data_IF_596803438795
#
_entry.id   IF_596803438795
#
_cell.length_a   1.000
_cell.length_b   1.000
_cell.length_c   1.000
_cell.angle_alpha   90.00
_cell.angle_beta   90.00
_cell.angle_gamma   90.00
#
_symmetry.space_group_name_H-M   'P 1'
#
loop_
_entity.id
_entity.type
_entity.pdbx_description
1 polymer ?
#
# COMPACT_ATOMS: atom_id res chain seq x y z
N UNK A 1 0.82 31.89 -13.18
CA UNK A 1 -0.23 30.90 -13.25
C UNK A 1 0.58 29.69 -13.39
N UNK A 2 1.11 28.86 -12.39
CA UNK A 2 1.51 27.10 -12.56
C UNK A 2 0.63 26.36 -13.55
N UNK A 3 0.97 26.22 -14.97
CA UNK A 3 0.70 25.01 -15.38
C UNK A 3 0.17 24.09 -14.57
N UNK A 4 -1.44 23.65 -15.09
CA UNK A 4 -2.22 22.34 -14.69
C UNK A 4 -1.17 21.29 -15.21
N UNK A 5 -1.44 20.59 -14.02
CA UNK A 5 -0.42 19.32 -14.31
C UNK A 5 -1.29 18.11 -15.10
N UNK A 6 -1.18 17.66 -16.28
CA UNK A 6 -1.50 17.20 -16.86
C UNK A 6 -2.08 15.99 -16.14
N UNK A 7 -3.56 15.04 -16.26
CA UNK A 7 -3.71 14.40 -15.70
C UNK A 7 -3.51 13.20 -16.04
N UNK A 8 -2.77 12.39 -14.96
CA UNK A 8 -1.91 10.81 -15.70
C UNK A 8 -2.26 9.61 -14.66
N UNK A 9 -2.90 8.66 -14.74
CA UNK A 9 -2.87 7.35 -14.00
C UNK A 9 -1.82 6.22 -14.18
N UNK A 10 -2.00 5.95 -12.90
CA UNK A 10 -0.46 4.99 -12.31
C UNK A 10 -1.85 3.79 -12.08
N UNK A 11 -0.69 2.77 -11.90
CA UNK A 11 -1.22 1.70 -11.52
C UNK A 11 -2.11 1.79 -10.27
N UNK A 12 -1.53 1.88 -9.63
CA UNK A 12 -2.21 2.07 -8.29
C UNK A 12 -3.60 2.54 -7.87
N UNK A 13 -3.49 3.78 -8.66
CA UNK A 13 -4.79 4.79 -9.07
C UNK A 13 -5.74 3.67 -9.46
N UNK A 14 -5.10 2.97 -10.79
CA UNK A 14 -6.08 2.36 -11.89
C UNK A 14 -6.60 0.92 -11.09
N UNK A 15 -5.83 0.22 -10.28
CA UNK A 15 -6.19 -0.69 -9.08
C UNK A 15 -7.69 -0.15 -8.34
N UNK A 16 -7.38 1.00 -7.97
CA UNK A 16 -8.36 1.91 -6.99
C UNK A 16 -9.78 2.15 -7.53
N UNK A 17 -9.27 2.34 -8.96
CA UNK A 17 -10.79 2.55 -9.63
C UNK A 17 -11.48 1.26 -10.27
N UNK A 18 -11.07 0.50 -10.06
CA UNK A 18 -11.45 -0.73 -10.56
C UNK A 18 -11.48 -1.57 -9.31
N UNK A 19 -11.02 -1.25 -7.64
CA UNK A 19 -12.06 -1.75 -6.88
C UNK A 19 -13.33 -0.93 -6.78
N UNK A 20 -13.51 0.05 -6.73
CA UNK A 20 -14.40 0.82 -6.91
C UNK A 20 -13.99 2.83 -7.07
N UNK A 21 -14.98 3.18 -8.37
CA UNK A 21 -14.71 4.31 -8.91
C UNK A 21 -14.99 5.52 -8.05
N UNK A 22 -15.78 5.79 -7.20
CA UNK A 22 -15.83 6.48 -5.58
C UNK A 22 -14.58 6.20 -4.85
N UNK A 23 -13.91 5.63 -4.57
CA UNK A 23 -12.64 5.13 -4.07
C UNK A 23 -11.60 5.45 -4.38
N UNK A 24 -11.58 5.64 -6.09
CA UNK A 24 -10.75 6.53 -7.04
C UNK A 24 -10.71 8.26 -6.57
N UNK A 25 -12.11 8.74 -6.60
CA UNK A 25 -12.37 9.69 -6.94
C UNK A 25 -12.22 10.48 -4.73
N UNK A 26 -12.52 9.57 -3.88
CA UNK A 26 -12.32 10.16 -2.46
C UNK A 26 -10.94 10.46 -2.71
N UNK A 27 -10.31 9.19 -2.79
CA UNK A 27 -8.20 9.52 -3.07
C UNK A 27 -8.12 10.74 -3.86
N UNK A 28 -8.35 11.45 -4.51
CA UNK A 28 -8.40 12.97 -5.06
C UNK A 28 -9.40 13.96 -4.16
N UNK A 29 -9.67 13.66 -3.01
CA UNK A 29 -10.36 15.03 -2.60
C UNK A 29 -9.36 15.59 -1.18
N UNK A 30 -8.56 15.28 -1.10
CA UNK A 30 -7.82 15.87 -0.08
C UNK A 30 -7.96 15.34 1.54
N UNK A 31 -8.68 14.06 1.10
CA UNK A 31 -8.77 13.95 2.62
C UNK A 31 -7.80 13.26 2.84
N UNK A 32 -8.03 13.18 4.73
CA UNK A 32 -6.68 12.77 5.79
C UNK A 32 -6.22 11.05 5.15
N UNK A 33 -5.04 10.76 4.61
CA UNK A 33 -4.67 9.87 3.96
C UNK A 33 -3.96 9.49 5.63
N UNK A 34 -4.21 7.83 5.49
CA UNK A 34 -3.70 7.21 6.69
C UNK A 34 -2.18 6.44 6.61
N UNK A 35 -1.60 6.59 7.14
CA UNK A 35 0.02 5.54 7.38
C UNK A 35 -0.54 4.18 7.83
N UNK A 36 0.57 3.37 7.15
CA UNK A 36 0.27 2.07 7.78
C UNK A 36 1.50 1.22 7.53
N UNK A 37 1.49 0.49 9.17
CA UNK A 37 2.58 0.27 9.63
C UNK A 37 3.26 -1.29 8.58
N UNK A 38 2.43 -1.31 7.69
CA UNK A 38 2.76 -2.72 6.65
C UNK A 38 3.35 -2.09 5.24
N UNK A 39 2.46 -0.69 5.04
CA UNK A 39 2.93 -0.14 4.14
C UNK A 39 4.19 0.61 4.39
N UNK A 40 4.69 0.83 5.45
CA UNK A 40 5.76 1.46 5.46
C UNK A 40 7.46 0.81 6.30
N UNK A 41 7.37 -0.43 6.38
CA UNK A 41 7.54 -1.61 6.29
C UNK A 41 7.96 -1.92 4.95
N UNK A 42 7.06 -2.21 4.20
CA UNK A 42 7.20 -1.97 2.73
C UNK A 42 8.34 -1.12 1.95
N UNK A 43 7.65 0.07 2.18
CA UNK A 43 8.70 1.31 1.64
C UNK A 43 10.05 0.87 1.98
N UNK A 44 10.56 0.83 3.44
CA UNK A 44 11.94 0.95 3.99
C UNK A 44 12.75 -0.68 3.51
N UNK A 45 12.11 -1.91 3.61
CA UNK A 45 12.48 -2.87 2.34
C UNK A 45 12.99 -2.28 1.01
N UNK A 46 12.01 -2.36 0.76
CA UNK A 46 11.89 -1.38 -1.01
C UNK A 46 13.18 -0.38 -1.02
N UNK A 47 13.09 0.61 -0.43
CA UNK A 47 14.23 1.63 -0.41
C UNK A 47 15.47 0.90 -0.25
N UNK A 48 16.05 0.12 1.31
CA UNK A 48 16.49 -0.63 1.63
C UNK A 48 17.69 -1.30 0.19
N UNK A 49 16.31 -1.71 -0.38
CA UNK A 49 17.33 -3.37 -1.52
C UNK A 49 17.84 -2.43 -2.38
N UNK A 50 17.13 -1.19 -3.10
CA UNK A 50 17.49 -0.32 -3.98
C UNK A 50 18.70 0.50 -3.77
N UNK A 51 18.92 0.99 -2.57
CA UNK A 51 20.45 1.41 -2.22
C UNK A 51 21.00 0.25 -2.24
N UNK A 52 21.46 -0.97 -2.12
CA UNK A 52 22.20 -2.14 -2.31
C UNK A 52 22.33 -1.77 -3.81
N UNK A 53 21.36 -1.79 -4.80
CA UNK A 53 21.58 -1.86 -5.58
C UNK A 53 22.49 -0.59 -6.77
N UNK A 54 22.38 0.53 -6.14
CA UNK A 54 23.30 1.77 -6.29
C UNK A 54 24.38 2.08 -6.07
N UNK A 55 25.06 1.09 -4.87
CA UNK A 55 26.13 0.89 -3.83
C UNK A 55 27.35 1.40 -4.66
N UNK A 56 28.34 2.27 -4.52
CA UNK A 56 29.96 2.27 -4.92
C UNK A 56 30.83 1.25 -4.10
N UNK A 57 31.18 -0.21 -4.26
CA UNK A 57 32.40 -1.10 -4.35
C UNK A 57 33.64 -0.74 -5.00
N UNK A 58 34.45 0.14 -6.09
CA UNK A 58 35.52 0.04 -6.60
C UNK A 58 36.50 0.42 -5.30
N UNK A 59 35.95 0.21 -4.25
CA UNK A 59 37.56 0.24 -2.98
C UNK A 59 37.51 -0.79 -2.49
N UNK A 60 36.32 -2.20 -2.79
CA UNK A 60 36.82 -3.47 -2.44
C UNK A 60 37.05 -4.24 -3.15
N UNK A 61 38.06 -4.73 -2.41
CA UNK A 61 38.42 -6.48 -3.23
C UNK A 61 37.35 -7.25 -3.76
N UNK A 62 37.72 -7.87 -5.31
CA UNK A 62 36.72 -8.82 -5.81
C UNK A 62 36.48 -9.86 -4.64
N UNK A 63 37.21 -10.83 -3.91
CA UNK A 63 37.54 -11.93 -3.43
C UNK A 63 36.81 -11.51 -1.76
N UNK A 64 36.74 -9.99 -1.31
CA UNK A 64 36.28 -9.74 -0.18
C UNK A 64 34.68 -10.07 0.22
N UNK A 65 34.52 -11.41 1.49
CA UNK A 65 33.51 -11.72 1.36
C UNK A 65 32.39 -11.27 3.18
N UNK A 66 31.61 -11.50 3.86
CA UNK A 66 30.65 -10.73 4.92
C UNK A 66 30.68 -9.13 4.84
N UNK A 67 30.84 -8.59 3.89
CA UNK A 67 30.56 -7.29 3.71
C UNK A 67 29.53 -6.86 3.40
N UNK A 68 28.52 -7.66 3.09
CA UNK A 68 26.67 -7.40 2.58
C UNK A 68 26.10 -7.54 3.45
N UNK A 69 26.03 -8.03 4.50
CA UNK A 69 25.09 -8.43 5.83
C UNK A 69 25.37 -7.15 7.06
N UNK A 70 26.31 -6.58 6.86
CA UNK A 70 26.63 -5.10 7.47
C UNK A 70 25.87 -4.40 6.71
N UNK A 71 26.17 -4.08 5.64
CA UNK A 71 26.22 -2.38 4.78
C UNK A 71 24.60 -2.93 4.59
N UNK A 72 23.71 -4.10 3.92
CA UNK A 72 22.44 -4.36 4.01
C UNK A 72 21.89 -3.83 5.40
N UNK A 73 21.93 -4.15 6.61
CA UNK A 73 21.76 -3.98 7.82
C UNK A 73 21.57 -2.58 7.94
N UNK A 74 22.78 -1.42 7.95
CA UNK A 74 22.99 -0.16 7.49
C UNK A 74 21.68 0.27 7.08
N UNK A 75 21.61 0.33 5.77
CA UNK A 75 20.42 0.76 4.53
C UNK A 75 19.24 0.55 5.21
N UNK A 76 19.24 -0.69 5.23
CA UNK A 76 17.54 -0.73 5.88
C UNK A 76 17.51 0.03 7.57
N UNK A 77 18.08 0.12 8.34
CA UNK A 77 18.21 1.08 9.70
C UNK A 77 17.68 2.33 9.16
N UNK A 78 19.19 2.46 8.35
CA UNK A 78 18.28 4.51 8.20
C UNK A 78 16.99 4.42 7.30
N UNK A 79 16.99 3.46 6.18
CA UNK A 79 15.43 3.75 5.29
C UNK A 79 14.36 3.64 6.82
N UNK A 80 14.39 2.99 7.55
CA UNK A 80 13.51 2.42 8.60
C UNK A 80 13.08 3.37 9.68
N UNK A 81 14.33 4.71 9.96
CA UNK A 81 14.31 5.19 11.07
C UNK A 81 13.60 6.72 9.76
N UNK A 82 14.01 7.02 8.38
CA UNK A 82 13.49 7.96 7.61
C UNK A 82 12.15 7.87 7.38
N UNK A 83 11.46 6.34 7.56
CA UNK A 83 9.90 6.07 6.83
C UNK A 83 9.04 6.26 8.89
N UNK A 84 9.99 5.99 9.54
CA UNK A 84 9.43 6.18 11.18
C UNK A 84 8.77 7.74 11.35
N UNK A 85 9.75 8.62 11.00
CA UNK A 85 9.69 9.84 10.63
C UNK A 85 8.32 10.48 9.60
N UNK A 86 8.35 10.15 8.95
CA UNK A 86 6.94 9.86 7.98
C UNK A 86 6.20 9.53 8.40
N UNK A 87 5.51 8.45 9.29
CA UNK A 87 4.70 7.72 9.73
C UNK A 87 4.76 8.59 11.04
N UNK A 88 5.20 9.29 11.40
CA UNK A 88 4.87 9.64 12.99
C UNK A 88 4.67 11.06 12.62
N UNK A 89 4.74 11.91 11.48
CA UNK A 89 4.23 13.41 10.90
C UNK A 89 3.08 13.06 10.02
N UNK A 90 2.39 11.65 9.75
CA UNK A 90 1.02 11.80 9.31
C UNK A 90 0.43 11.55 10.42
N UNK A 91 -0.60 12.38 10.13
CA UNK A 91 -1.31 12.59 11.32
C UNK A 91 -2.22 11.55 11.41
N UNK A 92 -3.41 11.00 10.75
CA UNK A 92 -3.93 9.54 10.86
C UNK A 92 -3.06 8.71 10.51
N UNK A 93 -2.69 8.06 11.50
CA UNK A 93 -1.68 6.78 11.53
C UNK A 93 -2.35 5.89 12.78
N UNK A 94 -1.61 4.76 12.45
CA UNK A 94 -1.93 3.50 14.19
C UNK A 94 -0.73 3.87 14.87
N UNK A 95 -0.26 3.17 15.76
CA UNK A 95 0.84 2.77 16.69
C UNK A 95 2.42 2.15 15.46
N UNK A 96 3.40 2.59 15.62
CA UNK A 96 4.18 2.15 15.32
C UNK A 96 5.04 0.90 15.57
N UNK A 97 5.28 -0.26 15.35
CA UNK A 97 5.74 -0.96 15.57
C UNK A 97 6.92 -2.01 15.68
N UNK A 98 7.78 -1.24 16.58
CA UNK A 98 9.00 -1.61 16.70
C UNK A 98 9.54 -3.42 16.59
N UNK A 99 8.81 -4.06 16.99
CA UNK A 99 8.63 -5.60 16.23
C UNK A 99 8.66 -5.87 15.51
N UNK A 100 8.15 -4.78 14.34
CA UNK A 100 7.91 -5.28 12.82
C UNK A 100 9.82 -5.13 11.90
N UNK A 101 10.54 -4.51 12.84
CA UNK A 101 12.05 -4.40 12.65
C UNK A 101 12.73 -5.90 12.01
N UNK A 102 12.22 -7.11 12.69
CA UNK A 102 12.96 -8.09 13.01
C UNK A 102 12.08 -8.49 11.23
N UNK A 103 11.22 -8.54 10.93
CA UNK A 103 10.67 -8.93 9.65
C UNK A 103 10.96 -8.56 8.44
N UNK A 104 11.28 -6.80 8.54
CA UNK A 104 12.04 -6.23 7.56
C UNK A 104 13.14 -6.86 7.45
N UNK A 105 14.10 -6.78 8.44
CA UNK A 105 15.15 -7.41 8.20
C UNK A 105 15.02 -8.61 7.40
N UNK A 106 13.93 -9.59 7.96
CA UNK A 106 13.97 -10.63 6.82
C UNK A 106 13.38 -11.26 5.48
N UNK A 107 12.50 -10.02 4.99
CA UNK A 107 12.09 -9.84 4.04
C UNK A 107 13.25 -9.25 3.37
N UNK A 108 13.99 -8.45 3.66
CA UNK A 108 15.08 -7.87 2.78
C UNK A 108 16.56 -8.96 2.28
N UNK A 109 16.25 -9.64 3.85
CA UNK A 109 17.52 -11.04 2.92
C UNK A 109 16.69 -11.60 1.98
N UNK A 110 15.30 -12.26 2.44
CA UNK A 110 14.56 -12.98 1.28
C UNK A 110 14.84 -12.21 -0.46
N UNK A 111 14.83 -10.83 -0.40
CA UNK A 111 14.99 -9.81 -1.32
C UNK A 111 16.49 -10.02 -1.93
N UNK A 112 17.88 -10.22 -0.72
CA UNK A 112 18.81 -10.32 -1.24
C UNK A 112 19.14 -11.77 -2.02
N UNK A 113 18.36 -12.72 -0.85
CA UNK A 113 18.33 -14.13 -1.61
C UNK A 113 17.91 -14.23 -3.21
N UNK A 114 17.05 -13.17 -3.41
CA UNK A 114 15.87 -13.50 -4.94
C UNK A 114 17.29 -13.13 -6.14
N UNK A 115 17.95 -11.47 -5.35
CA UNK A 115 18.70 -11.09 -6.00
C UNK A 115 19.86 -11.75 -6.88
N UNK A 116 20.67 -13.01 -6.03
CA UNK A 116 21.43 -13.91 -5.98
C UNK A 116 21.08 -14.99 -6.36
N UNK A 117 20.18 -15.52 -6.55
CA UNK A 117 19.31 -16.25 -7.41
C UNK A 117 19.17 -15.69 -9.10
N UNK A 118 18.89 -14.68 -8.72
CA UNK A 118 18.90 -14.21 -10.21
C UNK A 118 20.44 -14.38 -11.07
N UNK A 119 21.65 -13.85 -10.98
CA UNK A 119 22.64 -14.16 -11.20
C UNK A 119 23.55 -15.65 -10.99
N UNK A 120 22.48 -16.71 -10.79
CA UNK A 120 22.69 -17.78 -10.96
C UNK A 120 23.49 -18.41 -9.41
N UNK A 121 23.50 -17.66 -8.55
CA UNK A 121 23.97 -17.61 -7.43
C UNK A 121 23.44 -18.69 -6.54
N UNK A 122 22.56 -19.58 -6.47
CA UNK A 122 21.89 -20.37 -6.18
C UNK A 122 22.60 -20.80 -4.98
N UNK A 123 21.58 -20.51 -3.51
CA UNK A 123 22.26 -21.19 -2.32
C UNK A 123 23.24 -20.52 -1.96
N UNK A 124 24.16 -19.51 -2.53
CA UNK A 124 24.70 -18.98 -1.84
C UNK A 124 24.12 -17.70 -0.55
N UNK A 125 24.62 -17.51 0.78
CA UNK A 125 24.12 -16.75 1.45
C UNK A 125 25.23 -15.26 1.47
N UNK A 126 24.42 -14.30 1.81
CA UNK A 126 24.86 -13.00 1.71
C UNK A 126 25.81 -13.13 2.71
N UNK A 127 26.29 -13.66 3.44
CA UNK A 127 27.67 -13.46 4.39
C UNK A 127 29.13 -14.07 3.87
N UNK A 128 28.59 -15.50 2.34
CA UNK A 128 29.43 -15.51 1.78
C UNK A 128 29.99 -15.27 0.46
N UNK A 129 28.74 -13.91 0.30
CA UNK A 129 28.79 -13.13 -1.06
C UNK A 129 30.04 -12.29 -1.55
N UNK A 130 30.79 -12.75 -2.44
CA UNK A 130 31.85 -11.92 -3.12
C UNK A 130 31.54 -10.66 -3.23
N UNK A 131 32.17 -9.50 -3.22
CA UNK A 131 32.21 -8.46 -4.01
C UNK A 131 32.22 -8.33 -5.73
N UNK A 132 32.93 -9.57 -5.75
CA UNK A 132 32.74 -9.89 -7.65
C UNK A 132 31.28 -10.30 -8.14
N UNK A 133 30.81 -11.02 -7.35
CA UNK A 133 29.41 -11.87 -7.80
C UNK A 133 28.66 -10.81 -7.76
N UNK A 134 28.39 -9.57 -6.75
CA UNK A 134 27.75 -8.42 -6.63
C UNK A 134 27.61 -7.35 -7.46
N UNK A 135 29.07 -7.31 -7.90
CA UNK A 135 29.28 -6.50 -8.88
C UNK A 135 28.79 -7.09 -10.19
N UNK A 136 28.69 -8.31 -10.26
CA UNK A 136 28.16 -9.34 -11.76
C UNK A 136 26.59 -9.01 -11.63
N UNK A 137 26.12 -8.60 -10.84
CA UNK A 137 24.25 -8.29 -10.33
C UNK A 137 24.27 -6.94 -10.63
N UNK A 138 25.57 -5.81 -10.46
CA UNK A 138 24.95 -4.68 -10.26
C UNK A 138 25.25 -4.26 -12.09
N UNK A 139 26.14 -4.86 -13.09
CA UNK A 139 26.56 -5.30 -14.16
C UNK A 139 24.86 -5.46 -14.91
N UNK A 140 24.09 -5.69 -14.26
CA UNK A 140 23.01 -6.13 -15.11
C UNK A 140 21.75 -5.34 -14.84
N UNK A 141 21.98 -4.11 -13.97
CA UNK A 141 21.01 -3.49 -13.59
C UNK A 141 20.73 -2.56 -14.91
N UNK A 142 19.70 -2.20 -15.26
CA UNK A 142 19.31 -1.46 -16.13
C UNK A 142 18.43 0.14 -15.36
N UNK A 143 17.90 -0.07 -14.25
CA UNK A 143 17.34 1.05 -14.02
C UNK A 143 16.96 0.13 -12.34
N UNK A 144 17.21 1.19 -11.24
CA UNK A 144 16.28 1.20 -10.28
C UNK A 144 15.24 2.44 -9.90
N UNK A 145 14.24 2.28 -9.31
CA UNK A 145 13.08 3.53 -9.09
C UNK A 145 13.13 3.97 -10.49
N UNK A 146 13.17 3.42 -11.35
CA UNK A 146 12.54 4.16 -12.69
C UNK A 146 11.58 4.45 -12.64
N UNK A 147 11.20 5.71 -12.99
CA UNK A 147 9.83 6.08 -13.91
C UNK A 147 9.30 5.73 -15.54
N UNK A 148 8.47 5.27 -15.56
CA UNK A 148 7.99 5.08 -16.88
C UNK A 148 6.85 6.12 -16.84
N UNK A 149 6.60 6.40 -17.93
CA UNK A 149 5.13 7.65 -18.84
C UNK A 149 5.12 6.88 -20.50
N UNK A 150 3.51 6.87 -20.29
CA UNK A 150 3.65 6.50 -21.76
C UNK A 150 4.34 8.20 -22.87
N UNK A 151 4.36 8.36 -24.10
CA UNK A 151 4.66 9.59 -25.13
C UNK A 151 3.86 10.48 -24.69
N UNK A 152 2.30 10.64 -24.68
CA UNK A 152 1.41 11.51 -24.30
C UNK A 152 1.09 11.56 -22.88
N UNK A 153 1.77 10.83 -21.71
CA UNK A 153 2.20 11.71 -20.45
C UNK A 153 0.53 11.03 -19.97
N UNK A 154 -0.14 10.01 -20.68
CA UNK A 154 -1.53 9.71 -20.27
C UNK A 154 -1.66 8.56 -18.80
N UNK A 155 -0.38 7.67 -19.20
CA UNK A 155 -0.15 6.38 -17.92
C UNK A 155 1.10 6.42 -17.45
N UNK A 156 1.49 6.15 -16.46
CA UNK A 156 2.63 6.44 -15.66
C UNK A 156 3.08 4.97 -15.28
N UNK A 157 4.05 4.87 -14.62
CA UNK A 157 4.61 3.92 -13.29
C UNK A 157 5.67 3.87 -12.70
N UNK A 158 6.15 3.36 -11.84
CA UNK A 158 7.65 3.64 -11.12
C UNK A 158 8.15 1.92 -10.90
N UNK A 159 8.86 1.91 -11.86
CA UNK A 159 9.79 0.33 -11.27
C UNK A 159 10.53 0.16 -10.63
N UNK A 160 10.02 -0.68 -9.48
CA UNK A 160 10.89 -1.17 -8.03
C UNK A 160 12.72 -1.26 -9.28
N UNK A 161 13.03 -2.47 -10.08
CA UNK A 161 14.36 -2.72 -10.37
C UNK A 161 13.54 -2.93 -12.18
N UNK A 162 14.29 -3.13 -13.02
CA UNK A 162 14.64 -3.31 -14.19
C UNK A 162 16.40 -3.91 -14.72
N UNK A 163 16.12 -4.75 -15.24
CA UNK A 163 17.15 -5.68 -15.26
C UNK A 163 17.55 -6.51 -16.64
N UNK A 164 18.73 -6.21 -17.11
CA UNK A 164 19.00 -7.41 -18.38
C UNK A 164 19.46 -8.68 -18.19
N UNK A 165 18.23 -9.16 -18.76
CA UNK A 165 18.19 -10.69 -18.51
C UNK A 165 19.53 -11.40 -19.89
N UNK A 166 20.40 -12.29 -19.33
CA UNK A 166 21.45 -13.01 -20.18
C UNK A 166 21.74 -13.85 -20.42
N UNK A 167 21.82 -14.63 -21.30
CA UNK A 167 22.45 -15.80 -21.49
C UNK A 167 23.24 -16.68 -20.57
N UNK A 168 24.15 -17.89 -20.79
CA UNK A 168 24.95 -18.13 -19.96
C UNK A 168 26.78 -18.14 -21.18
N UNK A 169 26.45 -17.11 -22.49
CA UNK A 169 27.45 -16.42 -23.21
C UNK A 169 27.68 -14.84 -22.68
N UNK A 170 26.68 -14.41 -21.92
CA UNK A 170 26.27 -13.20 -21.40
C UNK A 170 25.74 -12.00 -22.86
N UNK A 171 24.98 -12.98 -23.36
CA UNK A 171 24.20 -12.13 -24.75
C UNK A 171 22.40 -11.88 -24.04
N UNK A 172 22.40 -10.96 -24.20
CA UNK A 172 21.18 -10.04 -23.55
C UNK A 172 20.23 -11.05 -24.43
N UNK A 173 19.58 -11.63 -23.85
CA UNK A 173 18.45 -12.27 -23.76
C UNK A 173 16.47 -11.70 -24.01
N UNK A 174 16.65 -10.40 -22.93
CA UNK A 174 15.54 -10.20 -22.79
C UNK A 174 15.56 -8.83 -21.62
N UNK A 175 14.54 -8.44 -20.91
CA UNK A 175 14.77 -7.23 -19.65
C UNK A 175 13.41 -8.07 -18.57
N UNK A 176 14.00 -7.63 -18.05
CA UNK A 176 13.53 -8.19 -16.38
C UNK A 176 13.25 -7.19 -15.62
N UNK A 177 11.60 -7.29 -15.42
CA UNK A 177 10.65 -6.33 -14.51
C UNK A 177 10.99 -6.83 -13.43
N UNK A 178 11.07 -6.67 -12.33
CA UNK A 178 11.17 -7.32 -10.94
C UNK A 178 10.62 -6.07 -10.02
N UNK A 179 9.18 -6.29 -9.81
CA UNK A 179 8.39 -5.62 -8.68
C UNK A 179 8.56 -6.48 -7.42
N UNK A 180 9.05 -5.58 -6.35
CA UNK A 180 9.84 -6.24 -5.14
C UNK A 180 8.06 -6.20 -3.93
N UNK A 181 7.66 -7.40 -3.66
CA UNK A 181 6.43 -7.51 -2.68
C UNK A 181 6.51 -7.74 -1.02
N UNK A 182 5.79 -7.17 -0.49
CA UNK A 182 6.43 -7.34 0.61
C UNK A 182 5.42 -7.97 1.82
N UNK A 183 3.97 -8.11 0.57
CA UNK A 183 2.86 -8.69 1.13
C UNK A 183 2.81 -10.49 0.74
N UNK A 184 1.97 -11.03 1.47
CA UNK A 184 1.75 -12.36 1.28
C UNK A 184 1.77 -12.77 0.02
N UNK A 185 2.81 -13.88 -0.47
CA UNK A 185 2.59 -14.43 -1.34
C UNK A 185 1.29 -14.84 -2.15
N UNK A 186 0.95 -15.17 -3.25
CA UNK A 186 -0.34 -15.71 -4.11
C UNK A 186 -0.35 -17.36 -3.58
N UNK A 187 -0.89 -18.41 -3.82
CA UNK A 187 -0.60 -19.59 -3.50
C UNK A 187 -0.66 -20.16 -4.91
N UNK A 188 -1.37 -19.75 -6.16
CA UNK A 188 -1.32 -20.31 -7.25
C UNK A 188 -0.66 -19.32 -8.23
N UNK A 189 -1.65 -18.15 -8.22
CA UNK A 189 -1.80 -17.16 -9.31
C UNK A 189 -1.90 -15.52 -8.70
N UNK A 190 -1.04 -14.42 -9.56
CA UNK A 190 -0.64 -13.37 -9.22
C UNK A 190 -2.63 -13.00 -9.07
N UNK A 191 -2.40 -12.35 -8.23
CA UNK A 191 -3.38 -11.28 -7.69
C UNK A 191 -4.35 -10.16 -8.72
N UNK A 192 -5.31 -10.25 -9.16
CA UNK A 192 -5.56 -9.69 -10.30
C UNK A 192 -4.98 -7.96 -10.64
N UNK A 193 -4.68 -7.07 -9.44
CA UNK A 193 -4.45 -5.74 -9.45
C UNK A 193 -3.07 -5.98 -9.27
N UNK A 194 -1.94 -7.20 -8.82
CA UNK A 194 -0.32 -7.36 -9.42
C UNK A 194 -0.13 -7.60 -10.60
N UNK A 195 -1.33 -8.87 -11.26
CA UNK A 195 -1.27 -8.58 -12.68
C UNK A 195 -1.08 -7.86 -13.61
N UNK A 196 -2.27 -6.72 -12.93
CA UNK A 196 -2.40 -5.56 -14.18
C UNK A 196 -1.42 -4.48 -14.19
N UNK A 197 -1.06 -4.38 -13.03
CA UNK A 197 0.11 -3.14 -12.50
C UNK A 197 1.16 -3.88 -13.49
N UNK A 198 1.67 -5.33 -13.27
CA UNK A 198 2.90 -5.63 -14.02
C UNK A 198 2.89 -5.76 -15.78
N UNK A 199 1.91 -6.45 -15.94
CA UNK A 199 1.54 -6.15 -17.43
C UNK A 199 1.44 -4.61 -18.06
N UNK A 200 0.94 -3.66 -16.99
CA UNK A 200 1.22 -1.81 -17.23
C UNK A 200 2.83 -1.38 -17.53
N UNK A 201 3.43 -1.95 -16.82
CA UNK A 201 4.69 -1.56 -16.85
C UNK A 201 5.19 -2.19 -17.99
N UNK A 202 5.09 -3.57 -18.59
CA UNK A 202 5.23 -3.91 -19.96
C UNK A 202 5.21 -3.45 -21.00
N UNK A 203 3.98 -3.01 -20.95
CA UNK A 203 3.45 -2.42 -21.95
C UNK A 203 3.65 -0.90 -22.45
N UNK A 204 4.04 0.04 -21.13
CA UNK A 204 4.36 1.07 -21.01
C UNK A 204 6.25 1.23 -21.63
N UNK A 205 6.63 -0.27 -21.15
CA UNK A 205 7.97 -0.36 -21.50
C UNK A 205 8.45 -0.51 -23.14
N UNK A 206 7.08 -1.41 -23.42
CA UNK A 206 7.44 -1.76 -25.11
C UNK A 206 6.59 -0.54 -25.98
N UNK A 207 5.76 0.20 -25.66
CA UNK A 207 5.42 1.02 -26.16
C UNK A 207 6.50 2.17 -26.42
N UNK A 208 7.54 2.54 -25.18
CA UNK A 208 8.26 3.42 -25.15
C UNK A 208 9.81 2.91 -26.50
N UNK A 209 9.84 1.82 -26.34
CA UNK A 209 10.71 0.68 -27.04
C UNK A 209 10.99 0.68 -28.72
N UNK A 210 10.90 0.81 -29.69
CA UNK A 210 10.43 0.15 -31.09
C UNK A 210 10.85 -0.94 -31.33
N UNK A 211 12.45 -1.46 -30.64
CA UNK A 211 13.07 -2.47 -30.75
C UNK A 211 13.04 -2.93 -29.33
N UNK A 212 12.38 -3.11 -28.63
CA UNK A 212 13.05 -3.64 -27.30
C UNK A 212 12.98 -5.12 -27.50
N UNK A 213 13.96 -5.69 -26.89
CA UNK A 213 14.21 -7.14 -26.32
C UNK A 213 12.73 -7.78 -25.81
N UNK A 214 12.39 -9.11 -25.58
CA UNK A 214 11.44 -9.74 -24.73
C UNK A 214 11.60 -8.88 -23.32
N UNK A 215 10.62 -8.67 -22.93
CA UNK A 215 9.94 -7.96 -21.58
C UNK A 215 9.17 -9.36 -20.60
N UNK A 216 10.10 -9.54 -19.45
CA UNK A 216 8.95 -10.05 -18.42
C UNK A 216 9.41 -9.98 -17.36
N UNK A 217 7.80 -9.63 -17.01
CA UNK A 217 7.52 -9.01 -15.57
C UNK A 217 7.00 -9.84 -14.62
N UNK A 218 7.80 -9.27 -13.56
CA UNK A 218 7.19 -10.48 -12.13
C UNK A 218 7.49 -9.97 -10.55
N UNK A 219 6.37 -10.22 -10.11
CA UNK A 219 6.15 -10.18 -8.63
C UNK A 219 6.94 -11.11 -7.98
N UNK A 220 8.25 -9.96 -6.92
CA UNK A 220 8.64 -10.79 -6.24
C UNK A 220 8.80 -10.52 -4.90
N UNK A 221 8.64 -11.83 -4.43
CA UNK A 221 7.81 -12.15 -2.91
C UNK A 221 8.96 -12.12 -1.85
N UNK A 222 9.44 -11.05 -1.39
CA UNK A 222 10.30 -11.11 -0.31
C UNK A 222 10.25 -12.36 1.06
N UNK A 223 9.12 -12.36 1.49
CA UNK A 223 8.79 -13.07 2.75
C UNK A 223 8.88 -14.45 2.48
N UNK A 224 8.69 -15.12 1.51
CA UNK A 224 9.36 -16.78 1.44
C UNK A 224 10.01 -16.70 0.26
N UNK A 225 11.07 -15.72 -0.29
CA UNK A 225 11.49 -15.27 -1.84
C UNK A 225 11.05 -16.17 -3.00
N UNK A 226 9.70 -16.19 -3.65
CA UNK A 226 9.16 -16.25 -4.37
C UNK A 226 8.69 -16.04 -5.92
N UNK A 227 8.98 -15.72 -6.87
CA UNK A 227 8.71 -15.00 -7.92
C UNK A 227 7.43 -15.40 -9.08
N UNK A 228 6.78 -14.84 -9.09
CA UNK A 228 5.64 -14.87 -9.97
C UNK A 228 5.64 -14.15 -11.45
N UNK A 229 5.52 -14.92 -12.65
CA UNK A 229 5.66 -14.47 -14.00
C UNK A 229 4.20 -13.14 -14.15
N UNK A 230 3.81 -12.12 -14.66
CA UNK A 230 2.98 -11.80 -15.11
C UNK A 230 2.37 -12.41 -16.64
N UNK A 231 1.61 -12.82 -17.00
CA UNK A 231 1.28 -13.30 -18.47
C UNK A 231 -0.14 -12.73 -18.79
N UNK A 232 0.00 -12.59 -20.15
CA UNK A 232 -1.62 -11.95 -21.11
C UNK A 232 -1.20 -11.06 -21.72
N UNK A 233 -2.43 -10.84 -22.63
CA UNK A 233 -2.25 -9.59 -23.78
C UNK A 233 -1.71 -8.01 -23.03
N UNK A 234 -1.83 -7.42 -24.08
CA UNK A 234 -1.69 -5.62 -23.70
C UNK A 234 -2.82 -5.07 -23.12
N UNK A 235 -2.76 -4.19 -21.70
CA UNK A 235 -3.51 -3.91 -21.08
C UNK A 235 -3.27 -2.52 -21.20
N UNK A 236 -3.00 -1.71 -22.09
CA UNK A 236 -3.03 -0.32 -22.15
C UNK A 236 -4.47 0.23 -22.92
N UNK A 237 -4.81 -0.65 -23.56
CA UNK A 237 -6.54 -0.18 -24.11
C UNK A 237 -7.14 0.20 -22.74
N UNK A 238 -7.37 -1.23 -22.01
CA UNK A 238 -7.88 -0.71 -20.66
C UNK A 238 -7.89 0.34 -19.65
N UNK A 239 -6.34 0.31 -19.61
CA UNK A 239 -5.33 1.48 -19.06
C UNK A 239 -5.98 2.91 -19.53
N UNK A 240 -6.33 3.15 -21.02
CA UNK A 240 -6.87 4.23 -21.61
C UNK A 240 -8.29 4.08 -21.09
N UNK A 241 -8.62 2.96 -21.10
CA UNK A 241 -10.11 3.60 -20.68
C UNK A 241 -10.64 4.07 -18.84
N UNK A 242 -9.78 3.64 -18.71
CA UNK A 242 -9.73 3.70 -17.31
C UNK A 242 -9.38 4.90 -16.87
N UNK A 243 -8.16 5.52 -17.54
CA UNK A 243 -7.93 7.30 -17.61
C UNK A 243 -8.35 8.31 -18.33
N UNK A 244 -9.48 7.66 -19.30
CA UNK A 244 -10.85 8.43 -19.61
C UNK A 244 -11.78 8.84 -18.50
N UNK A 245 -12.09 7.72 -18.07
CA UNK A 245 -13.52 7.39 -17.09
C UNK A 245 -12.78 8.31 -15.59
N UNK A 246 -11.78 8.61 -15.25
CA UNK A 246 -10.86 8.86 -14.14
C UNK A 246 -10.18 10.16 -14.54
N UNK A 247 -10.48 11.27 -15.13
CA UNK A 247 -10.84 12.35 -15.34
C UNK A 247 -10.94 13.30 -13.95
N UNK A 248 -9.94 14.13 -14.05
CA UNK A 248 -10.78 15.21 -12.44
C UNK A 248 -12.73 15.81 -12.99
N UNK A 249 -13.55 15.36 -11.94
CA UNK A 249 -14.68 15.80 -11.87
C UNK A 249 -15.22 16.51 -10.61
N UNK A 250 -15.58 17.55 -10.12
CA UNK A 250 -16.39 17.70 -9.47
C UNK A 250 -17.72 16.99 -8.50
N UNK A 251 -18.04 15.98 -9.48
CA UNK A 251 -19.47 14.96 -9.15
C UNK A 251 -18.53 14.07 -8.57
N UNK A 252 -19.10 13.22 -8.10
CA UNK A 252 -18.22 11.43 -7.44
C UNK A 252 -18.52 11.00 -8.46
N UNK A 253 -17.41 10.25 -8.66
CA UNK A 253 -17.78 8.70 -9.99
C UNK A 253 -18.54 7.56 -8.67
N UNK A 254 -19.28 7.04 -9.76
CA UNK A 254 -20.78 5.75 -9.21
C UNK A 254 -19.77 5.05 -8.17
N UNK A 255 -20.17 4.63 -7.00
CA UNK A 255 -19.97 3.97 -6.14
C UNK A 255 -20.18 2.69 -6.89
N UNK A 256 -19.11 1.21 -6.39
CA UNK A 256 -19.75 0.01 -6.99
C UNK A 256 -19.56 -0.77 -5.43
N UNK A 257 -20.47 -0.54 -4.48
CA UNK A 257 -20.52 -1.51 -3.15
C UNK A 257 -20.44 -2.90 -3.17
N UNK A 258 -19.65 -3.91 -2.60
CA UNK A 258 -19.58 -5.36 -3.02
C UNK A 258 -18.45 -5.48 -1.89
N UNK A 259 -18.86 -7.14 -1.57
CA UNK A 259 -17.89 -7.70 -0.87
C UNK A 259 -16.10 -7.23 -0.88
N UNK A 260 -15.84 -7.36 -2.40
CA UNK A 260 -14.59 -6.97 -2.38
C UNK A 260 -14.22 -5.24 -2.50
N UNK A 261 -15.21 -4.17 -2.34
CA UNK A 261 -14.78 -2.90 -2.13
C UNK A 261 -15.50 -2.33 -0.77
N UNK A 262 -16.63 -2.67 -0.84
CA UNK A 262 -17.34 -2.10 0.99
C UNK A 262 -17.14 -3.41 2.44
N UNK A 263 -17.18 -4.40 1.72
CA UNK A 263 -16.60 -5.68 2.63
C UNK A 263 -15.51 -5.63 3.02
N UNK A 264 -14.24 -4.76 1.91
CA UNK A 264 -12.71 -4.96 1.77
C UNK A 264 -12.40 -3.99 2.84
N UNK A 265 -11.10 -3.70 2.31
CA UNK A 265 -10.20 -2.50 2.95
C UNK A 265 -10.71 -0.91 1.74
N UNK A 266 -10.84 -0.13 2.92
CA UNK A 266 -11.36 1.46 2.05
C UNK A 266 -10.67 2.29 2.95
N UNK A 267 -9.96 3.30 3.00
CA UNK A 267 -9.28 4.01 4.10
C UNK A 267 -10.22 5.12 3.97
N UNK A 268 -11.51 5.46 2.89
CA UNK A 268 -12.30 6.59 2.84
C UNK A 268 -13.70 6.49 3.15
N UNK A 269 -13.93 5.20 4.42
CA UNK A 269 -15.56 4.96 4.97
C UNK A 269 -15.68 5.65 5.49
N UNK A 270 -15.03 6.93 6.63
CA UNK A 270 -15.59 7.64 7.30
C UNK A 270 -16.45 8.98 6.22
N UNK A 271 -16.18 9.01 5.16
CA UNK A 271 -17.09 10.37 4.05
C UNK A 271 -17.55 8.94 2.73
N UNK A 272 -18.23 8.36 3.35
CA UNK A 272 -18.62 7.52 2.35
C UNK A 272 -19.77 6.53 2.61
N UNK A 273 -20.64 7.27 1.99
CA UNK A 273 -22.61 6.71 2.76
C UNK A 273 -22.84 5.49 2.36
N UNK A 274 -22.40 5.52 0.77
CA UNK A 274 -22.71 3.72 0.13
C UNK A 274 -22.20 2.68 0.93
N UNK A 275 -20.79 2.40 1.57
CA UNK A 275 -20.33 2.11 2.63
C UNK A 275 -21.22 1.48 3.50
N UNK A 276 -21.53 2.29 4.27
CA UNK A 276 -22.42 2.79 5.36
C UNK A 276 -23.96 1.72 5.53
N UNK A 277 -24.66 2.49 3.94
CA UNK A 277 -25.69 1.63 3.39
C UNK A 277 -25.59 0.05 3.36
N UNK A 278 -24.68 0.21 2.65
CA UNK A 278 -24.39 -1.25 1.52
C UNK A 278 -24.03 -2.32 2.94
N UNK A 279 -23.05 -1.81 3.96
CA UNK A 279 -23.39 -2.69 5.28
C UNK A 279 -24.22 -2.87 6.24
N UNK A 280 -25.28 -1.85 6.12
CA UNK A 280 -26.57 -1.72 6.74
C UNK A 280 -27.45 -2.91 6.21
N UNK A 281 -27.58 -2.67 4.77
CA UNK A 281 -28.64 -3.82 3.90
C UNK A 281 -27.91 -5.29 4.28
N UNK A 282 -26.99 -5.41 4.53
CA UNK A 282 -26.42 -7.15 4.44
C UNK A 282 -26.05 -7.34 6.13
N UNK A 283 -26.82 -6.45 6.54
CA UNK A 283 -26.26 -7.13 8.56
C UNK A 283 -25.81 -7.25 8.51
N UNK A 284 -24.10 -6.52 8.26
CA UNK A 284 -22.79 -6.86 8.13
C UNK A 284 -22.17 -5.57 9.39
N UNK A 285 -23.14 -4.49 9.88
CA UNK A 285 -22.65 -3.85 11.16
C UNK A 285 -22.66 -4.36 12.35
N UNK A 286 -21.29 -3.72 12.97
CA UNK A 286 -21.26 -4.67 13.88
C UNK A 286 -20.96 -6.12 14.13
N UNK A 287 -20.91 -6.93 13.39
CA UNK A 287 -21.22 -8.39 13.11
C UNK A 287 -19.79 -9.31 13.31
N UNK A 288 -18.50 -8.56 13.39
CA UNK A 288 -17.69 -9.11 13.06
C UNK A 288 -16.66 -8.84 14.56
N UNK A 289 -15.38 -9.92 14.86
CA UNK A 289 -14.59 -9.40 16.06
C UNK A 289 -14.49 -8.15 15.82
N UNK A 290 -14.02 -7.44 14.75
CA UNK A 290 -13.30 -6.70 14.71
C UNK A 290 -14.27 -6.11 13.73
N UNK A 291 -15.38 -4.62 13.95
CA UNK A 291 -16.00 -3.70 13.56
C UNK A 291 -15.57 -2.53 13.24
N UNK A 292 -16.12 -2.39 11.48
CA UNK A 292 -16.77 -0.49 11.52
C UNK A 292 -17.78 0.06 11.80
N UNK A 293 -17.31 0.79 12.84
CA UNK A 293 -19.17 1.69 13.33
C UNK A 293 -18.97 2.95 12.74
N UNK A 294 -20.45 3.56 13.12
CA UNK A 294 -20.43 5.59 13.20
C UNK A 294 -21.25 5.22 14.75
N UNK A 295 -20.70 5.92 15.81
CA UNK A 295 -21.29 6.15 16.92
C UNK A 295 -21.59 7.62 16.92
N UNK A 296 -22.28 7.41 18.19
CA UNK A 296 -22.23 8.78 19.26
C UNK A 296 -21.70 8.80 20.60
N UNK A 297 -20.66 9.62 20.81
CA UNK A 297 -20.42 9.49 22.22
C UNK A 297 -20.77 10.33 23.30
N UNK A 298 -21.55 9.48 24.42
CA UNK A 298 -22.09 10.34 25.59
C UNK A 298 -21.44 10.46 26.60
N UNK A 299 -20.46 9.64 26.78
CA UNK A 299 -19.44 9.89 27.90
C UNK A 299 -18.10 9.25 27.30
N UNK A 300 -17.35 10.31 28.26
CA UNK A 300 -15.88 10.39 28.32
C UNK A 300 -15.18 10.59 29.19
N UNK A 301 -14.41 9.51 29.83
CA UNK A 301 -13.68 9.62 30.57
C UNK A 301 -12.28 9.96 30.11
N UNK A 302 -11.77 10.94 30.16
CA UNK A 302 -10.20 11.53 29.48
C UNK A 302 -8.72 10.75 30.16
N UNK A 303 -9.26 10.53 31.45
CA UNK A 303 -7.86 10.27 31.97
C UNK A 303 -8.05 8.31 31.74
N UNK A 304 -9.13 7.79 32.42
CA UNK A 304 -9.10 6.27 32.06
C UNK A 304 -9.11 5.70 30.70
N UNK A 305 -9.92 7.00 29.83
CA UNK A 305 -10.20 6.54 28.44
C UNK A 305 -11.72 5.77 27.72
N UNK A 306 -12.17 5.57 29.42
CA UNK A 306 -13.68 5.22 29.32
C UNK A 306 -14.89 5.83 28.67
N UNK A 307 -15.97 5.46 28.00
CA UNK A 307 -16.90 6.09 27.96
C UNK A 307 -18.19 5.04 27.52
N UNK A 308 -19.02 5.87 27.29
CA UNK A 308 -20.52 5.25 26.68
C UNK A 308 -20.66 6.12 25.48
N UNK A 309 -20.55 4.88 24.23
CA UNK A 309 -21.48 5.59 22.87
C UNK A 309 -22.78 4.67 22.74
N UNK A 310 -23.37 5.48 21.82
CA UNK A 310 -24.75 4.79 21.16
C UNK A 310 -24.11 4.56 19.65
N UNK A 311 -24.77 3.40 19.55
CA UNK A 311 -24.37 2.91 17.90
C UNK A 311 -25.51 4.01 16.74
N UNK A 312 -24.94 4.12 15.68
CA UNK A 312 -26.24 4.49 14.95
C UNK A 312 -26.07 3.55 13.53
N UNK A 313 -26.57 3.69 12.75
CA UNK A 313 -27.41 2.99 11.96
C UNK A 313 -27.76 4.52 10.50
N UNK A 314 -27.48 4.20 9.29
CA UNK A 314 -27.95 5.14 8.32
C UNK A 314 -29.61 5.18 8.06
N UNK A 315 -29.72 6.78 8.18
CA UNK A 315 -31.16 6.95 7.97
C UNK A 315 -31.87 7.24 6.55
N UNK A 316 -30.68 7.49 5.79
CA UNK A 316 -30.67 7.73 4.33
C UNK A 316 -29.84 7.42 3.44
N UNK A 317 -30.05 7.43 2.28
CA UNK A 317 -29.00 7.24 1.23
C UNK A 317 -27.70 8.29 1.20
N UNK A 318 -27.92 9.34 1.86
CA UNK A 318 -26.69 10.43 2.34
C UNK A 318 -25.42 10.32 3.29
N UNK A 319 -26.45 9.23 4.18
CA UNK A 319 -25.06 8.51 5.21
C UNK A 319 -25.17 9.58 6.54
N UNK A 320 -26.93 10.09 6.38
CA UNK A 320 -27.07 10.36 7.74
C UNK A 320 -27.15 9.64 9.19
N UNK A 321 -26.58 10.04 10.45
CA UNK A 321 -26.87 8.76 11.30
C UNK A 321 -28.26 8.81 11.76
N UNK A 322 -28.70 7.93 12.25
CA UNK A 322 -29.96 7.54 13.32
C UNK A 322 -28.99 6.42 14.61
N UNK A 323 -29.40 7.42 15.60
CA UNK A 323 -29.39 6.74 17.23
C UNK A 323 -30.03 5.43 16.66
N UNK A 324 -29.66 4.61 17.44
CA UNK A 324 -30.29 3.22 17.42
C UNK A 324 -31.24 2.93 18.72
N UNK A 325 -30.80 3.63 19.97
CA UNK A 325 -31.16 3.51 21.11
C UNK A 325 -29.79 2.19 21.92
N UNK A 326 -29.17 1.80 21.08
CA UNK A 326 -28.65 0.50 22.01
C UNK A 326 -26.65 1.22 22.39
N UNK A 327 -26.91 1.57 23.47
CA UNK A 327 -25.81 1.81 24.38
C UNK A 327 -24.78 1.09 24.37
N UNK A 328 -22.97 1.02 24.47
CA UNK A 328 -22.52 0.07 24.55
C UNK A 328 -21.37 0.69 25.57
N UNK A 329 -20.63 -0.05 26.21
CA UNK A 329 -19.57 0.75 27.32
C UNK A 329 -18.80 0.89 26.06
N UNK A 330 -17.30 1.76 25.92
CA UNK A 330 -16.58 1.31 24.99
C UNK A 330 -15.00 2.23 25.70
N UNK A 331 -13.79 1.67 25.32
CA UNK A 331 -12.55 2.06 25.99
C UNK A 331 -12.08 2.25 24.92
N UNK A 332 -11.47 3.56 25.24
CA UNK A 332 -10.12 3.76 23.92
C UNK A 332 -8.87 3.96 24.50
N UNK A 333 -7.97 3.45 23.37
CA UNK A 333 -6.64 3.23 24.43
C UNK A 333 -5.43 3.96 23.34
N UNK A 334 -4.07 4.36 23.56
CA UNK A 334 -2.91 4.34 22.96
C UNK A 334 -3.42 5.06 22.04
N UNK A 335 -3.24 5.26 20.86
CA UNK A 335 -3.39 5.81 19.77
C UNK A 335 -5.13 6.36 19.20
N UNK A 336 -5.49 5.33 19.43
CA UNK A 336 -7.06 5.69 19.41
C UNK A 336 -7.91 6.39 20.45
N UNK A 337 -7.33 6.44 21.81
CA UNK A 337 -7.76 7.44 22.70
C UNK A 337 -7.00 9.32 22.21
N UNK A 338 -5.72 9.13 21.91
CA UNK A 338 -4.79 10.33 21.40
C UNK A 338 -5.88 11.11 20.06
N UNK A 339 -6.21 9.73 18.80
CA UNK A 339 -6.87 10.42 18.25
C UNK A 339 -8.25 10.71 18.44
N UNK A 340 -9.24 10.48 19.36
CA UNK A 340 -10.51 10.86 19.75
C UNK A 340 -10.28 12.27 20.47
N UNK A 341 -8.62 12.57 21.32
CA UNK A 341 -8.85 13.35 22.26
C UNK A 341 -8.71 14.34 21.22
N UNK A 342 -7.59 14.57 20.09
CA UNK A 342 -7.43 15.13 18.85
C UNK A 342 -8.57 15.81 18.10
N UNK A 343 -9.75 14.87 17.65
CA UNK A 343 -10.79 15.23 17.32
C UNK A 343 -11.54 15.60 18.33
N UNK A 344 -12.08 15.86 19.82
CA UNK A 344 -12.66 16.66 20.32
C UNK A 344 -12.17 18.24 20.52
N UNK A 345 -10.75 18.08 20.63
CA UNK A 345 -10.48 19.48 21.02
C UNK A 345 -10.63 20.48 19.83
N UNK A 346 -10.78 19.62 18.43
CA UNK A 346 -11.34 20.64 17.11
C UNK A 346 -12.95 21.00 17.84
N UNK A 347 -13.90 21.38 18.65
CA UNK A 347 -14.93 21.19 19.19
C UNK A 347 -16.18 20.19 18.18
N UNK A 348 -15.38 19.15 18.00
CA UNK A 348 -16.56 18.23 17.11
C UNK A 348 -17.41 17.62 18.32
N UNK A 349 -19.05 17.66 18.02
CA UNK A 349 -19.65 17.23 18.80
C UNK A 349 -20.46 16.42 18.54
N UNK A 350 -20.10 15.92 16.92
CA UNK A 350 -21.46 15.11 16.18
C UNK A 350 -20.95 13.72 16.09
N UNK A 351 -21.52 12.64 15.62
CA UNK A 351 -21.12 11.46 15.21
C UNK A 351 -19.38 11.10 14.58
N UNK A 352 -18.94 9.90 14.87
CA UNK A 352 -17.93 9.69 14.83
C UNK A 352 -17.78 8.17 14.15
N UNK A 353 -17.07 8.24 13.30
CA UNK A 353 -16.76 6.80 12.62
C UNK A 353 -15.61 6.45 13.53
N UNK A 354 -15.76 5.16 13.77
CA UNK A 354 -14.75 4.14 14.63
C UNK A 354 -14.14 3.37 13.69
N UNK A 355 -12.89 3.15 12.77
CA UNK A 355 -12.63 1.91 12.48
C UNK A 355 -12.10 0.60 13.31
N UNK A 356 -12.19 0.15 12.77
CA UNK A 356 -11.81 -2.07 13.40
C UNK A 356 -11.76 -1.94 14.62
N UNK A 357 -12.88 -1.25 15.56
CA UNK A 357 -13.29 -1.31 16.86
C UNK A 357 -13.20 -2.86 17.32
N UNK A 358 -12.69 -3.70 18.23
CA UNK A 358 -12.84 -5.01 18.90
C UNK A 358 -13.83 -4.92 19.16
N UNK A 359 -15.14 -5.85 18.98
CA UNK A 359 -16.40 -5.73 19.59
C UNK A 359 -16.94 -7.03 20.13
N UNK A 360 -15.80 -8.24 20.19
CA UNK A 360 -16.26 -9.14 20.58
C UNK A 360 -15.85 -9.36 22.48
N UNK A 361 -16.21 -8.50 22.92
CA UNK A 361 -16.48 -8.21 24.39
C UNK A 361 -17.28 -7.82 24.88
N UNK A 362 -17.68 -7.71 26.34
CA UNK A 362 -18.75 -7.12 26.89
C UNK A 362 -18.28 -5.53 26.99
N UNK A 363 -17.33 -4.69 26.47
CA UNK A 363 -16.65 -3.36 26.73
C UNK A 363 -16.05 -3.64 25.46
N UNK A 364 -16.81 -2.53 23.82
CA UNK A 364 -15.93 -2.43 22.95
C UNK A 364 -14.66 -1.54 23.00
N UNK A 365 -13.33 -1.99 22.71
CA UNK A 365 -12.00 -1.59 22.67
C UNK A 365 -11.63 -0.97 20.66
N UNK A 366 -11.31 0.39 21.68
CA UNK A 366 -11.08 1.30 19.88
C UNK A 366 -9.67 1.67 20.65
N UNK A 367 -8.88 0.58 19.92
CA UNK A 367 -7.39 0.34 20.02
C UNK A 367 -6.38 1.04 19.63
N UNK A 368 -5.04 1.21 19.64
CA UNK A 368 -3.90 1.51 19.01
C UNK A 368 -4.12 1.37 17.37
N UNK A 369 -4.49 0.80 17.22
CA UNK A 369 -4.82 -0.02 15.36
C UNK A 369 -6.16 0.99 14.49
N UNK A 370 -6.95 1.29 15.72
CA UNK A 370 -8.08 1.83 15.16
C UNK A 370 -7.93 3.26 14.18
N UNK A 371 -9.13 3.46 13.14
CA UNK A 371 -9.17 4.91 13.22
C UNK A 371 -10.34 5.51 14.14
N UNK A 372 -10.17 6.80 14.38
CA UNK A 372 -11.56 7.68 14.68
C UNK A 372 -11.26 9.19 14.53
N UNK A 373 -12.86 9.41 13.14
CA UNK A 373 -12.80 10.12 12.56
C UNK A 373 -13.96 11.16 12.54
N UNK A 374 -14.03 12.11 12.57
CA UNK A 374 -15.90 12.68 12.16
C UNK A 374 -16.18 11.88 11.12
N UNK A 375 -16.92 11.31 11.58
CA UNK A 375 -18.38 11.02 10.25
C UNK A 375 -18.95 12.09 9.74
N UNK A 376 -18.51 12.58 8.35
CA UNK A 376 -18.41 13.17 7.69
C UNK A 376 -19.06 13.10 5.79
N UNK A 377 -20.01 12.00 5.53
CA UNK A 377 -19.98 11.14 4.51
C UNK A 377 -20.45 12.81 3.03
N UNK A 378 -19.58 12.39 1.77
CA UNK A 378 -19.85 13.32 1.18
C UNK A 378 -21.06 12.96 0.04
N UNK A 379 -21.90 13.77 -0.42
CA UNK A 379 -23.29 13.65 -0.80
C UNK A 379 -22.74 12.71 -2.07
N UNK A 380 -24.04 12.43 -3.36
CA UNK A 380 -23.51 12.69 -4.85
C UNK A 380 -24.29 13.70 -5.37
N UNK A 381 -24.32 14.67 -5.06
CA UNK A 381 -25.52 15.91 -5.13
C UNK A 381 -24.45 16.52 -5.77
#
# INVERSE_FOLDING_TARGET
MGEERPHTLSPSAWNRYETCPRMYWLSRQKLPRKAGMAASLGTAVHASVEDLLQVDLSGLKPNKTHWLPEMAEKFLKQRWEEEKEVFHATPRRPMWKEKEWDKAKKMQRGAIKMLLEFVGAKGLTPLKTTVAIWKSLLSRVIAVEGELRTKDNRLMGRLDMLFADVDSNGNLKGWIVADLKTGRAPEEELKPEVQRQLLLYRDILLSNNENAPPVKTEGWYTANSTRYTANGPSVLDDALAAWEATKPTEKPLEATPGQSSCGGFCDWKAWCPHWWNWRAKNGTLGSDDFSDSVILLHHFDEVNGSGVAELCEPANAEGRPMPTGLQVPITFDGRGKEALQELLATGHQGPIFIGSAMTNRETWRVGHWCDVLAWSPISDA
#
